data_IF_826407121967
#
_entry.id   IF_826407121967
#
_cell.length_a   1.000
_cell.length_b   1.000
_cell.length_c   1.000
_cell.angle_alpha   90.00
_cell.angle_beta   90.00
_cell.angle_gamma   90.00
#
_symmetry.space_group_name_H-M   'P 1'
#
loop_
_entity.id
_entity.type
_entity.pdbx_description
1 polymer ?
#
# COMPACT_ATOMS: atom_id res chain seq x y z
N UNK A 1 28.53 -17.66 2.94
CA UNK A 1 27.71 -17.47 3.75
C UNK A 1 27.15 -16.35 4.93
N UNK A 2 28.58 -15.57 5.31
CA UNK A 2 29.03 -14.88 6.61
C UNK A 2 28.20 -13.18 5.54
N UNK A 3 28.03 -13.26 4.51
CA UNK A 3 27.33 -11.71 4.34
C UNK A 3 25.56 -11.84 4.52
N UNK A 4 25.23 -13.47 4.56
CA UNK A 4 23.86 -13.63 4.87
C UNK A 4 23.56 -13.41 6.11
N UNK A 5 24.87 -14.14 7.38
CA UNK A 5 24.77 -14.00 8.44
C UNK A 5 24.64 -12.43 9.42
N UNK A 6 26.05 -11.79 8.26
CA UNK A 6 26.15 -10.43 9.18
C UNK A 6 25.34 -9.40 8.90
N UNK A 7 24.37 -9.44 9.11
CA UNK A 7 23.07 -8.13 8.77
C UNK A 7 23.13 -7.71 8.12
N UNK A 8 23.91 -7.36 6.94
CA UNK A 8 24.06 -6.07 5.73
C UNK A 8 22.70 -6.31 4.93
N UNK A 9 21.96 -7.83 4.81
CA UNK A 9 20.50 -7.68 4.38
C UNK A 9 19.31 -7.51 4.81
N UNK A 10 19.71 -8.35 6.67
CA UNK A 10 18.44 -8.44 6.98
C UNK A 10 18.03 -7.43 8.65
N UNK A 11 18.89 -6.91 9.39
CA UNK A 11 18.48 -6.65 10.19
C UNK A 11 17.59 -5.29 10.73
N UNK A 12 17.39 -4.25 9.72
CA UNK A 12 16.37 -2.97 10.50
C UNK A 12 15.17 -3.29 10.09
N UNK A 13 15.02 -3.81 8.79
CA UNK A 13 14.04 -3.65 8.06
C UNK A 13 13.24 -5.06 8.59
N UNK A 14 13.21 -5.57 8.75
CA UNK A 14 12.24 -7.01 8.91
C UNK A 14 11.63 -6.47 10.41
N UNK A 15 12.41 -5.84 11.47
CA UNK A 15 12.01 -5.45 12.44
C UNK A 15 10.53 -4.36 12.35
N UNK A 16 10.93 -3.54 11.57
CA UNK A 16 9.95 -2.23 11.13
C UNK A 16 8.65 -3.20 10.29
N UNK A 17 9.00 -4.10 9.21
CA UNK A 17 7.96 -4.76 9.05
C UNK A 17 6.80 -5.42 9.37
N UNK A 18 7.44 -6.29 10.36
CA UNK A 18 6.44 -7.00 11.66
C UNK A 18 5.86 -6.33 11.80
N UNK A 19 6.59 -5.07 12.84
CA UNK A 19 5.45 -4.54 13.79
C UNK A 19 4.81 -3.15 12.82
N UNK A 20 5.14 -2.22 12.09
CA UNK A 20 4.88 -1.23 11.47
C UNK A 20 4.11 -1.53 10.49
N UNK A 21 4.80 -2.37 9.50
CA UNK A 21 3.79 -2.55 7.82
C UNK A 21 2.90 -3.68 8.19
N UNK A 22 2.95 -4.16 9.52
CA UNK A 22 1.92 -5.81 9.99
C UNK A 22 0.94 -4.71 10.57
N UNK A 23 0.83 -4.52 11.56
CA UNK A 23 0.18 -3.42 11.87
C UNK A 23 -0.69 -3.05 11.44
N UNK A 24 -0.22 -2.03 10.42
CA UNK A 24 -0.87 -0.82 9.32
C UNK A 24 -2.08 -1.87 9.02
N UNK A 25 -1.18 -3.06 7.89
CA UNK A 25 -2.26 -3.90 7.36
C UNK A 25 -3.26 -5.06 7.51
N UNK A 26 -2.75 -5.34 8.50
CA UNK A 26 -3.96 -6.03 9.53
C UNK A 26 -5.28 -5.01 9.98
N UNK A 27 -4.67 -3.56 10.77
CA UNK A 27 -6.08 -2.78 10.95
C UNK A 27 -6.64 -2.30 9.85
N UNK A 28 -6.06 -2.47 8.51
CA UNK A 28 -6.36 -1.75 7.57
C UNK A 28 -7.51 -2.46 6.50
N UNK A 29 -6.54 -3.84 6.76
CA UNK A 29 -7.42 -4.81 6.29
C UNK A 29 -8.82 -5.21 7.31
N UNK A 30 -8.62 -5.15 8.25
CA UNK A 30 -9.89 -5.33 9.15
C UNK A 30 -11.06 -4.12 9.07
N UNK A 31 -10.38 -3.24 8.84
CA UNK A 31 -11.13 -2.04 8.51
C UNK A 31 -12.22 -1.62 7.38
N UNK A 32 -11.67 -2.62 6.22
CA UNK A 32 -11.44 -2.40 4.10
C UNK A 32 -13.07 -3.54 4.41
N UNK A 33 -12.64 -4.26 5.44
CA UNK A 33 -13.28 -5.90 5.37
C UNK A 33 -12.88 -6.71 4.88
N UNK A 34 -11.35 -6.86 4.36
CA UNK A 34 -10.73 -7.94 3.80
C UNK A 34 -10.71 -9.11 4.09
N UNK A 35 -10.45 -8.81 5.72
CA UNK A 35 -10.24 -9.94 6.53
C UNK A 35 -11.75 -10.27 7.50
N UNK A 36 -13.16 -9.89 7.31
CA UNK A 36 -14.30 -9.82 8.12
C UNK A 36 -14.56 -11.62 8.10
N UNK A 37 -13.96 -12.23 7.54
CA UNK A 37 -14.03 -13.79 7.94
C UNK A 37 -12.59 -14.24 8.24
N UNK A 38 -12.77 -15.37 9.55
CA UNK A 38 -11.73 -16.36 9.47
C UNK A 38 -10.81 -17.06 8.90
N UNK A 39 -11.83 -17.22 7.40
CA UNK A 39 -10.92 -17.83 6.81
C UNK A 39 -9.89 -16.97 5.76
N UNK A 40 -10.32 -15.68 5.65
CA UNK A 40 -9.31 -14.85 5.24
C UNK A 40 -8.10 -14.23 5.64
N UNK A 41 -8.73 -14.22 7.20
CA UNK A 41 -7.62 -13.90 8.26
C UNK A 41 -6.60 -15.05 8.31
N UNK A 42 -6.83 -16.64 8.33
CA UNK A 42 -5.83 -17.39 8.23
C UNK A 42 -5.11 -17.54 7.01
N UNK A 43 -5.98 -17.16 5.92
CA UNK A 43 -4.96 -17.02 4.23
C UNK A 43 -3.95 -15.44 4.35
N UNK A 44 -4.43 -14.36 5.32
CA UNK A 44 -3.94 -13.28 5.33
C UNK A 44 -2.25 -13.47 6.68
N UNK A 45 -3.04 -14.08 7.41
CA UNK A 45 -1.82 -14.78 8.06
C UNK A 45 -0.47 -15.50 7.71
N UNK A 46 -1.11 -16.46 7.27
CA UNK A 46 -0.36 -17.30 6.11
C UNK A 46 0.69 -16.47 5.19
N UNK A 47 0.35 -16.04 4.27
CA UNK A 47 0.91 -15.04 3.62
C UNK A 47 2.00 -14.27 4.47
N UNK A 48 1.81 -13.31 5.31
CA UNK A 48 2.79 -12.78 6.32
C UNK A 48 3.45 -13.27 6.76
N UNK A 49 3.28 -14.72 7.64
CA UNK A 49 4.22 -15.85 8.05
C UNK A 49 5.21 -16.24 7.06
N UNK A 50 4.77 -16.14 5.68
CA UNK A 50 5.82 -16.58 4.25
C UNK A 50 6.51 -15.61 3.63
N UNK A 51 5.84 -14.21 3.80
CA UNK A 51 6.62 -12.90 2.94
C UNK A 51 7.88 -12.73 3.40
N UNK A 52 8.37 -12.63 4.47
CA UNK A 52 9.64 -12.69 5.12
C UNK A 52 10.49 -13.99 3.69
N UNK A 53 10.22 -15.10 4.28
CA UNK A 53 11.29 -16.28 4.03
C UNK A 53 11.65 -16.08 2.46
N UNK A 54 9.69 -15.82 1.72
CA UNK A 54 9.97 -15.89 0.30
C UNK A 54 10.53 -14.53 -0.38
N UNK A 55 10.11 -13.28 0.11
CA UNK A 55 10.98 -11.98 -0.10
C UNK A 55 12.76 -11.95 0.46
N UNK A 56 12.90 -12.92 0.92
CA UNK A 56 14.44 -13.28 1.02
C UNK A 56 14.97 -14.07 -0.06
N UNK A 57 14.02 -14.98 -0.21
CA UNK A 57 14.51 -16.02 -1.15
C UNK A 57 14.59 -15.44 -2.77
N UNK A 58 13.52 -14.97 -3.21
CA UNK A 58 13.62 -14.07 -4.29
C UNK A 58 14.63 -12.78 -4.46
N UNK A 59 15.21 -12.65 -3.09
CA UNK A 59 15.90 -11.14 -3.54
C UNK A 59 17.65 -12.05 -3.53
N UNK A 60 17.57 -13.31 -3.04
CA UNK A 60 18.99 -14.02 -2.92
C UNK A 60 19.23 -14.61 -4.79
N UNK A 61 18.00 -14.77 -5.10
CA UNK A 61 18.00 -15.41 -5.85
C UNK A 61 18.45 -14.12 -7.27
N UNK A 62 17.87 -12.91 -7.01
CA UNK A 62 18.11 -11.70 -8.12
C UNK A 62 19.64 -11.73 -7.98
N UNK A 63 20.20 -11.56 -6.69
CA UNK A 63 21.56 -11.31 -6.71
C UNK A 63 22.62 -12.04 -7.61
N UNK A 64 22.17 -13.45 -6.85
CA UNK A 64 22.88 -15.18 -7.95
C UNK A 64 22.38 -14.87 -9.29
N UNK A 65 21.62 -14.62 -9.89
CA UNK A 65 21.69 -14.50 -11.48
C UNK A 65 22.46 -13.47 -11.75
N UNK A 66 22.67 -12.77 -11.32
CA UNK A 66 23.25 -11.36 -12.06
C UNK A 66 25.04 -11.48 -11.50
N UNK A 67 25.81 -11.56 -12.23
CA UNK A 67 27.03 -12.07 -12.45
C UNK A 67 28.11 -11.11 -11.79
N UNK A 68 27.73 -10.06 -12.01
CA UNK A 68 28.72 -9.03 -10.92
C UNK A 68 28.56 -9.43 -9.31
N UNK A 69 27.07 -9.46 -9.01
CA UNK A 69 26.30 -9.49 -7.48
C UNK A 69 26.94 -10.76 -7.36
N UNK A 70 27.06 -11.87 -8.34
CA UNK A 70 27.10 -13.00 -7.68
C UNK A 70 28.31 -13.55 -7.18
N UNK A 71 29.18 -12.67 -7.90
CA UNK A 71 31.10 -12.32 -7.37
C UNK A 71 30.97 -11.82 -5.43
N UNK A 72 30.26 -10.96 -5.90
CA UNK A 72 30.17 -10.20 -4.35
C UNK A 72 29.68 -10.78 -3.13
N UNK A 73 28.52 -11.51 -3.44
CA UNK A 73 27.73 -12.06 -2.21
C UNK A 73 28.64 -13.40 -2.30
N UNK A 74 29.59 -13.97 -3.29
CA UNK A 74 30.14 -15.01 -2.94
C UNK A 74 31.44 -14.73 -2.27
N UNK A 75 31.75 -13.31 -2.69
CA UNK A 75 33.14 -12.82 -1.68
C UNK A 75 32.77 -12.83 0.09
N UNK A 76 31.56 -12.42 0.19
CA UNK A 76 31.89 -12.45 1.73
C UNK A 76 30.83 -10.25 1.57
N UNK A 77 30.60 -9.80 0.91
CA UNK A 77 30.82 -8.36 0.65
C UNK A 77 29.27 -8.37 0.54
N UNK A 78 28.65 -6.86 0.57
CA UNK A 78 27.04 -6.76 0.84
C UNK A 78 26.84 -5.63 -0.26
N UNK A 79 26.02 -6.08 -1.21
CA UNK A 79 25.77 -5.54 -2.69
C UNK A 79 25.08 -4.37 -1.96
N UNK A 80 25.67 -3.11 -2.84
CA UNK A 80 25.19 -1.81 -2.35
C UNK A 80 23.94 -1.74 -3.85
N UNK A 81 23.45 -2.40 -4.20
CA UNK A 81 22.49 -1.79 -5.31
C UNK A 81 21.55 -2.89 -4.68
N UNK A 82 19.76 -1.74 -4.64
CA UNK A 82 18.48 -2.29 -3.75
C UNK A 82 17.85 -2.33 -5.46
N UNK A 83 17.44 -3.71 -5.49
CA UNK A 83 16.78 -4.57 -6.59
C UNK A 83 16.02 -4.48 -6.21
N UNK A 84 15.22 -4.87 -4.89
CA UNK A 84 14.11 -5.12 -4.41
C UNK A 84 13.90 -4.34 -3.21
N UNK A 85 12.75 -3.86 -2.93
CA UNK A 85 11.93 -3.44 -1.58
C UNK A 85 10.94 -4.18 -1.10
N UNK A 86 11.32 -4.61 0.40
CA UNK A 86 10.35 -5.39 0.93
C UNK A 86 8.91 -4.46 1.65
N UNK A 87 9.17 -3.05 1.84
CA UNK A 87 8.09 -2.40 1.49
C UNK A 87 7.60 -2.65 0.61
N UNK A 88 7.90 -1.99 -0.37
CA UNK A 88 6.87 -2.08 -1.94
C UNK A 88 5.95 -3.72 -2.05
N UNK A 89 7.10 -4.51 -1.82
CA UNK A 89 6.42 -6.25 -2.00
C UNK A 89 5.40 -6.05 -1.26
N UNK A 90 5.41 -5.54 0.29
CA UNK A 90 3.85 -5.84 1.10
C UNK A 90 2.92 -5.09 0.46
N UNK A 91 3.44 -3.80 -0.03
CA UNK A 91 2.37 -3.04 -0.83
C UNK A 91 1.95 -3.81 -1.50
N UNK A 92 2.19 -4.92 -2.49
CA UNK A 92 2.18 -5.49 -3.44
C UNK A 92 0.68 -6.48 -3.07
N UNK A 93 1.03 -7.02 -1.51
CA UNK A 93 -0.37 -7.68 -0.85
C UNK A 93 -1.57 -6.88 -0.43
N UNK A 94 -0.76 -5.94 0.03
CA UNK A 94 -1.67 -4.96 0.50
C UNK A 94 -2.76 -4.52 -0.40
N UNK A 95 -2.63 -4.15 -1.76
CA UNK A 95 -3.42 -3.39 -3.09
C UNK A 95 -4.51 -4.41 -3.38
N UNK A 96 -3.91 -5.99 -3.27
CA UNK A 96 -5.09 -6.78 -3.98
C UNK A 96 -6.14 -6.81 -2.92
N UNK A 97 -6.13 -6.55 -1.66
CA UNK A 97 -7.56 -5.90 -0.86
C UNK A 97 -8.22 -3.81 -1.48
N UNK A 98 -7.13 -3.67 -2.22
CA UNK A 98 -7.40 -2.14 -2.86
C UNK A 98 -9.34 -2.08 -3.14
N UNK A 99 -9.82 -2.95 -4.37
CA UNK A 99 -10.91 -3.15 -4.59
C UNK A 99 -12.01 -3.20 -3.45
N UNK A 100 -11.94 -3.82 -2.70
CA UNK A 100 -12.69 -4.18 -1.43
C UNK A 100 -12.79 -2.84 -0.54
N UNK A 101 -11.79 -2.06 -0.28
CA UNK A 101 -12.00 -0.74 0.27
C UNK A 101 -12.61 0.60 -0.82
N UNK A 102 -12.27 0.60 -1.58
CA UNK A 102 -12.96 1.21 -2.99
C UNK A 102 -14.23 0.91 -2.96
N UNK A 103 -15.00 -0.32 -2.80
CA UNK A 103 -15.97 -0.35 -3.04
C UNK A 103 -17.02 1.21 -2.87
N UNK A 104 -16.93 1.52 -1.29
CA UNK A 104 -17.11 2.80 -1.07
C UNK A 104 -16.17 3.95 -1.50
N UNK A 105 -16.14 3.85 -2.78
CA UNK A 105 -15.43 4.91 -3.50
C UNK A 105 -15.88 6.40 -2.91
N UNK A 106 -16.95 6.79 -2.76
CA UNK A 106 -16.90 8.09 -2.00
C UNK A 106 -16.72 8.87 -1.01
N UNK A 107 -16.48 8.27 0.32
CA UNK A 107 -15.43 8.31 1.20
C UNK A 107 -13.64 8.87 1.11
N UNK A 108 -13.42 7.76 0.13
CA UNK A 108 -12.04 8.15 -0.69
C UNK A 108 -11.90 9.12 -1.35
N UNK A 109 -13.00 9.33 -2.02
CA UNK A 109 -12.76 9.98 -3.18
C UNK A 109 -13.44 11.87 -2.40
N UNK A 110 -14.18 11.97 -1.42
CA UNK A 110 -14.09 12.95 -0.76
C UNK A 110 -13.10 13.09 0.12
N UNK A 111 -12.01 12.47 0.81
CA UNK A 111 -11.38 12.94 1.79
C UNK A 111 -9.56 13.04 0.70
N UNK A 112 -9.72 12.59 -0.57
CA UNK A 112 -8.47 12.92 -1.25
C UNK A 112 -8.78 14.18 -2.19
N UNK A 113 -10.20 14.94 -1.83
CA UNK A 113 -10.43 15.79 -3.08
C UNK A 113 -10.20 17.36 -1.55
N UNK A 114 -10.66 17.07 -0.76
CA UNK A 114 -10.31 17.98 0.60
C UNK A 114 -8.39 18.34 0.34
N UNK A 115 -7.94 16.71 0.24
CA UNK A 115 -6.49 16.61 0.49
C UNK A 115 -5.54 17.65 -0.80
N UNK A 116 -6.30 17.07 -1.86
CA UNK A 116 -5.57 17.86 -3.11
C UNK A 116 -5.78 19.85 -3.32
N UNK A 117 -7.25 19.94 -2.33
CA UNK A 117 -7.31 21.49 -2.26
C UNK A 117 -6.54 21.73 -1.05
N UNK A 118 -6.55 21.15 0.11
CA UNK A 118 -6.04 21.70 0.83
C UNK A 118 -4.39 21.43 0.98
N UNK A 119 -3.50 20.81 0.33
CA UNK A 119 -2.37 20.04 0.38
C UNK A 119 -1.52 20.71 -0.95
N UNK A 120 -2.22 20.67 -1.72
CA UNK A 120 -1.08 21.25 -3.25
C UNK A 120 -1.85 22.46 -3.68
N UNK A 121 -3.01 22.69 -3.53
CA UNK A 121 -3.43 23.88 -4.31
C UNK A 121 -3.59 25.56 -3.57
N UNK A 122 -4.63 25.26 -2.89
CA UNK A 122 -4.75 26.35 -1.31
C UNK A 122 -3.25 26.58 -0.99
N UNK A 123 -2.39 25.63 -0.46
CA UNK A 123 -1.11 26.54 0.29
C UNK A 123 0.09 27.16 -1.26
N UNK A 124 -0.35 26.87 -2.14
CA UNK A 124 -0.07 27.77 -3.62
C UNK A 124 -0.15 28.97 -3.29
N UNK A 125 -0.73 29.20 -3.29
CA UNK A 125 -1.95 30.65 -2.58
C UNK A 125 -1.50 31.54 -1.36
N UNK A 126 -0.84 30.78 -0.68
CA UNK A 126 -0.65 31.35 1.18
C UNK A 126 0.56 31.52 1.24
N UNK A 127 1.16 32.83 2.20
CA UNK A 127 2.22 33.13 2.69
C UNK A 127 2.86 31.98 3.62
N UNK A 128 4.43 31.48 3.49
CA UNK A 128 5.31 30.74 3.74
C UNK A 128 4.73 30.23 5.28
N UNK A 129 4.24 31.40 6.01
CA UNK A 129 3.80 30.88 7.66
C UNK A 129 2.38 30.29 8.02
N UNK A 130 1.88 30.38 6.76
CA UNK A 130 0.14 29.70 6.98
C UNK A 130 0.19 28.01 6.14
N UNK A 131 1.10 28.12 5.31
CA UNK A 131 1.37 27.08 4.22
C UNK A 131 1.06 25.90 5.85
N UNK A 132 1.87 25.55 6.40
CA UNK A 132 1.69 24.96 7.46
C UNK A 132 0.81 24.43 8.16
N UNK A 133 0.13 24.99 8.21
CA UNK A 133 -1.28 25.18 9.32
C UNK A 133 -2.38 24.84 8.30
N UNK A 134 -2.35 25.45 6.74
CA UNK A 134 -3.44 24.89 6.16
C UNK A 134 -3.38 23.44 5.45
N UNK A 135 -1.98 22.94 5.45
CA UNK A 135 -1.54 21.80 5.47
C UNK A 135 -2.15 20.50 6.26
N UNK A 136 -2.06 20.61 7.75
CA UNK A 136 -2.52 20.24 8.68
C UNK A 136 -3.94 20.32 9.00
N UNK A 137 -4.76 21.15 8.87
CA UNK A 137 -5.94 21.36 9.14
C UNK A 137 -6.36 20.24 7.92
N UNK A 138 -5.64 20.49 6.30
CA UNK A 138 -6.83 19.37 5.77
C UNK A 138 -6.12 18.32 5.78
N UNK A 139 -5.04 17.79 6.06
CA UNK A 139 -4.94 16.32 7.01
C UNK A 139 -6.05 15.98 7.94
N UNK A 140 -6.69 16.81 8.75
CA UNK A 140 -7.42 16.90 10.13
C UNK A 140 -9.47 16.61 9.51
N UNK A 141 -9.08 17.62 8.84
CA UNK A 141 -10.65 17.65 7.72
C UNK A 141 -10.76 16.14 7.06
N UNK A 142 -9.76 16.21 5.74
CA UNK A 142 -9.94 15.10 4.87
C UNK A 142 -9.90 13.55 5.81
N UNK A 143 -9.06 13.46 7.01
CA UNK A 143 -10.00 12.30 8.11
C UNK A 143 -11.22 12.56 8.86
N UNK A 144 -11.66 13.92 9.57
CA UNK A 144 -12.89 13.60 9.65
C UNK A 144 -13.99 13.11 8.80
N UNK A 145 -13.62 13.89 7.11
CA UNK A 145 -14.81 13.71 5.98
C UNK A 145 -15.00 12.03 5.99
N UNK A 146 -13.60 11.12 6.21
CA UNK A 146 -13.58 10.26 5.67
C UNK A 146 -14.12 8.92 6.93
N UNK A 147 -14.01 9.79 8.19
CA UNK A 147 -14.76 9.14 8.94
C UNK A 147 -16.06 9.28 9.26
N UNK A 148 -16.54 10.13 8.73
CA UNK A 148 -18.09 11.12 8.70
C UNK A 148 -19.17 9.91 7.50
N UNK A 149 -17.82 10.29 6.58
CA UNK A 149 -18.53 9.51 5.23
C UNK A 149 -18.84 8.03 5.49
N UNK A 150 -17.58 7.34 6.38
CA UNK A 150 -18.24 6.10 6.50
C UNK A 150 -18.60 5.47 7.36
N UNK A 151 -18.37 6.04 8.29
CA UNK A 151 -19.53 5.47 9.86
C UNK A 151 -20.60 6.53 10.02
N UNK A 152 -20.50 7.71 10.13
CA UNK A 152 -21.80 8.80 10.17
C UNK A 152 -22.82 8.40 10.25
N UNK A 153 -23.52 7.29 9.37
CA UNK A 153 -24.92 6.70 9.04
C UNK A 153 -25.14 5.76 10.69
N UNK A 154 -23.78 5.08 10.96
CA UNK A 154 -23.76 4.26 12.37
C UNK A 154 -24.50 5.16 13.43
N UNK A 155 -24.25 6.59 13.33
CA UNK A 155 -24.95 6.92 14.80
C UNK A 155 -25.76 7.63 15.05
N UNK A 156 -26.82 7.28 15.84
CA UNK A 156 -28.05 7.89 15.62
C UNK A 156 -28.10 9.21 15.88
N UNK A 157 -27.60 9.89 16.36
CA UNK A 157 -27.73 11.32 16.60
C UNK A 157 -27.00 12.44 15.65
N UNK A 158 -26.10 11.87 14.73
CA UNK A 158 -25.32 12.80 13.61
C UNK A 158 -26.91 12.54 12.20
N UNK A 159 -26.56 13.97 11.80
CA UNK A 159 -27.06 13.39 10.53
C UNK A 159 -26.63 12.50 9.39
N UNK A 160 -27.29 12.02 8.20
CA UNK A 160 -27.01 11.54 7.03
C UNK A 160 -25.71 11.52 6.69
N UNK A 161 -24.56 11.04 6.21
CA UNK A 161 -23.84 11.86 5.71
C UNK A 161 -23.62 11.91 4.36
N UNK A 162 -24.95 11.48 3.82
CA UNK A 162 -25.13 12.04 2.09
C UNK A 162 -25.85 13.76 1.94
N UNK A 163 -26.35 13.71 3.42
CA UNK A 163 -27.23 14.65 3.12
C UNK A 163 -26.22 16.10 3.33
N UNK A 164 -25.01 15.69 3.90
CA UNK A 164 -23.79 16.97 4.63
C UNK A 164 -23.30 16.75 3.47
N UNK A 165 -22.47 15.95 3.27
CA UNK A 165 -21.07 15.75 2.31
C UNK A 165 -21.42 15.87 0.66
N UNK A 166 -23.00 15.53 0.63
CA UNK A 166 -23.13 15.05 -0.99
C UNK A 166 -22.94 13.70 -1.45
N UNK A 167 -23.51 13.55 -2.35
CA UNK A 167 -23.46 12.65 -3.23
C UNK A 167 -22.10 12.06 -3.54
N UNK A 168 -21.39 12.91 -4.32
CA UNK A 168 -19.51 12.64 -4.21
C UNK A 168 -18.91 11.80 -3.36
N UNK A 169 -19.27 12.01 -2.14
CA UNK A 169 -18.43 11.81 -0.70
C UNK A 169 -19.16 9.97 -0.13
N UNK A 170 -20.62 10.44 -0.45
CA UNK A 170 -20.96 8.47 -0.05
C UNK A 170 -21.29 8.02 -1.59
N UNK A 171 -20.49 8.51 -2.60
CA UNK A 171 -21.18 7.30 -3.86
C UNK A 171 -20.17 6.32 -3.40
N UNK A 172 -20.98 4.96 -4.13
CA UNK A 172 -20.60 3.84 -3.81
C UNK A 172 -20.35 3.22 -5.33
N UNK A 173 -19.22 2.34 -5.58
CA UNK A 173 -19.27 1.70 -6.90
C UNK A 173 -20.54 0.78 -7.23
N UNK A 174 -21.06 0.26 -8.06
CA UNK A 174 -21.62 -0.72 -8.51
C UNK A 174 -21.48 -2.19 -8.14
N UNK A 175 -22.40 -3.29 -7.94
CA UNK A 175 -22.11 -4.81 -7.40
C UNK A 175 -20.70 -5.16 -8.84
N UNK A 176 -21.61 -5.00 -9.95
CA UNK A 176 -20.69 -5.33 -11.40
C UNK A 176 -18.97 -4.63 -11.28
N UNK A 177 -19.03 -3.36 -11.19
CA UNK A 177 -18.03 -2.71 -11.41
C UNK A 177 -17.06 -2.85 -10.32
N UNK A 178 -17.33 -2.94 -9.27
CA UNK A 178 -16.43 -3.71 -7.68
C UNK A 178 -16.17 -5.13 -8.14
N UNK A 179 -16.91 -5.76 -8.39
CA UNK A 179 -16.76 -7.23 -8.67
C UNK A 179 -15.56 -6.88 -10.41
N UNK A 180 -15.75 -6.92 -11.33
CA UNK A 180 -14.59 -6.41 -12.12
C UNK A 180 -13.55 -6.47 -11.67
N UNK A 181 -13.22 -4.95 -11.27
CA UNK A 181 -12.44 -4.10 -10.55
C UNK A 181 -11.45 -5.21 -9.60
N UNK A 182 -12.15 -6.17 -8.83
CA UNK A 182 -11.57 -7.11 -7.90
C UNK A 182 -10.84 -7.91 -8.46
N UNK A 183 -11.61 -8.55 -9.17
CA UNK A 183 -10.79 -9.63 -10.80
C UNK A 183 -9.84 -9.05 -11.52
N UNK A 184 -9.85 -7.65 -11.75
CA UNK A 184 -8.60 -7.43 -12.61
C UNK A 184 -7.30 -7.32 -11.39
N UNK A 185 -7.39 -6.90 -10.51
CA UNK A 185 -6.49 -6.49 -9.99
C UNK A 185 -6.30 -8.15 -9.07
N UNK A 186 -7.08 -8.92 -8.69
CA UNK A 186 -6.45 -10.26 -8.72
C UNK A 186 -6.37 -11.05 -9.72
N UNK A 187 -6.46 -10.65 -10.59
CA UNK A 187 -5.51 -11.71 -12.02
C UNK A 187 -4.42 -11.38 -11.93
N UNK A 188 -3.54 -13.07 -11.84
CA UNK A 188 -2.43 -13.33 -11.94
C UNK A 188 -1.65 -12.46 -13.68
N UNK A 189 -2.25 -12.36 -14.26
CA UNK A 189 -2.07 -11.74 -15.70
C UNK A 189 -1.97 -10.24 -15.88
N UNK A 190 -2.87 -9.71 -15.22
CA UNK A 190 -2.95 -8.15 -14.97
C UNK A 190 -3.06 -7.66 -13.66
N UNK A 191 -3.11 -8.63 -12.51
CA UNK A 191 -3.03 -7.15 -11.17
C UNK A 191 -1.72 -7.24 -10.91
N UNK A 192 -0.51 -7.97 -11.27
CA UNK A 192 0.84 -8.01 -10.58
C UNK A 192 0.91 -6.67 -11.65
N UNK A 193 0.42 -6.34 -12.73
CA UNK A 193 0.78 -5.17 -13.48
C UNK A 193 0.31 -3.44 -12.85
N UNK A 194 -1.06 -3.87 -12.82
CA UNK A 194 -2.37 -2.74 -11.98
C UNK A 194 -1.39 -2.36 -10.65
N UNK A 195 -0.86 -3.03 -10.12
CA UNK A 195 -0.60 -2.80 -8.64
C UNK A 195 1.00 -2.33 -8.59
N UNK A 196 2.13 -2.61 -9.62
CA UNK A 196 3.09 -2.33 -10.00
C UNK A 196 2.86 -0.82 -10.29
N UNK A 197 1.88 -0.33 -11.85
CA UNK A 197 2.03 0.80 -11.65
C UNK A 197 1.03 1.56 -10.34
N UNK A 198 0.29 1.13 -9.90
CA UNK A 198 -0.24 2.18 -8.76
C UNK A 198 0.67 2.06 -8.02
N UNK A 199 1.62 1.47 -7.10
CA UNK A 199 2.85 1.32 -6.56
C UNK A 199 3.74 2.81 -7.04
N UNK A 200 4.35 2.51 -8.16
CA UNK A 200 5.03 3.86 -8.58
C UNK A 200 4.53 5.33 -8.94
N UNK A 201 2.80 5.19 -9.00
CA UNK A 201 2.37 6.59 -9.06
C UNK A 201 2.27 6.86 -7.02
N UNK A 202 1.78 6.02 -6.71
CA UNK A 202 1.95 6.46 -4.86
C UNK A 202 3.15 6.55 -4.46
N UNK A 203 4.49 6.17 -5.18
CA UNK A 203 5.70 6.57 -4.88
C UNK A 203 6.12 7.71 -5.08
N UNK A 204 5.64 8.30 -6.77
CA UNK A 204 5.96 9.58 -7.08
C UNK A 204 4.90 10.74 -5.89
N UNK A 205 3.77 10.23 -5.91
CA UNK A 205 2.88 11.56 -4.90
C UNK A 205 3.35 11.29 -3.50
N UNK A 206 3.71 10.52 -2.54
CA UNK A 206 4.60 10.44 -1.73
C UNK A 206 5.15 10.94 -1.24
N UNK A 207 6.80 11.57 -2.62
CA UNK A 207 8.28 12.13 -2.57
C UNK A 207 7.56 13.28 -3.04
N UNK A 208 6.57 14.18 -3.03
CA UNK A 208 6.32 15.17 -3.37
C UNK A 208 6.70 16.25 -2.33
N UNK A 209 7.48 17.30 -2.68
CA UNK A 209 7.98 18.61 -1.61
C UNK A 209 6.66 18.67 -1.17
N UNK A 210 5.31 19.16 -1.60
CA UNK A 210 4.12 19.48 -1.24
C UNK A 210 3.74 18.51 0.07
N UNK A 211 4.10 17.30 -0.13
CA UNK A 211 4.10 16.52 1.20
C UNK A 211 5.53 16.31 1.84
N UNK A 212 6.56 15.94 1.56
CA UNK A 212 7.75 15.82 2.43
C UNK A 212 8.25 16.85 3.84
N UNK A 213 7.79 18.10 3.08
CA UNK A 213 7.89 20.10 3.49
C UNK A 213 7.01 19.96 4.93
N UNK A 214 6.31 18.90 5.41
CA UNK A 214 4.71 18.90 6.41
C UNK A 214 6.07 17.96 7.69
N UNK A 215 5.89 18.67 8.69
CA UNK A 215 6.89 18.42 10.04
C UNK A 215 6.97 16.84 10.49
N UNK A 216 5.64 17.21 10.53
CA UNK A 216 4.91 15.77 11.19
C UNK A 216 4.88 14.45 10.21
N UNK A 217 5.29 14.67 8.95
CA UNK A 217 5.37 13.59 7.93
C UNK A 217 6.35 13.38 7.02
N UNK A 218 6.97 14.06 7.23
CA UNK A 218 8.23 14.26 6.60
C UNK A 218 9.03 12.92 7.10
N UNK A 219 9.15 12.53 8.44
CA UNK A 219 9.70 11.58 9.29
C UNK A 219 8.71 10.22 8.77
N UNK A 220 7.70 10.36 8.75
CA UNK A 220 7.03 9.13 8.39
C UNK A 220 7.21 8.87 6.54
N UNK A 221 7.10 9.76 5.37
CA UNK A 221 7.35 9.56 4.23
C UNK A 221 8.93 8.32 3.59
N UNK A 222 8.19 7.73 2.79
CA UNK A 222 10.05 6.84 2.15
C UNK A 222 10.42 8.05 1.62
N UNK A 223 11.61 7.70 1.53
CA UNK A 223 12.64 8.03 0.48
C UNK A 223 11.77 7.64 -0.77
N UNK A 224 12.41 8.37 -1.53
CA UNK A 224 12.05 7.76 -3.06
C UNK A 224 12.77 6.74 -3.64
N UNK A 225 12.36 5.78 -4.01
CA UNK A 225 13.35 4.35 -4.15
C UNK A 225 12.51 4.64 -6.16
N UNK A 226 13.67 3.90 -6.83
CA UNK A 226 13.46 3.66 -8.05
C UNK A 226 12.38 3.43 -8.62
N UNK A 227 12.03 4.29 -9.72
CA UNK A 227 10.85 3.27 -10.19
C UNK A 227 10.43 1.88 -10.79
N UNK A 228 11.86 1.11 -11.39
CA UNK A 228 12.06 -0.41 -11.52
C UNK A 228 11.58 -0.90 -10.05
N UNK A 229 12.50 -0.33 -9.32
CA UNK A 229 12.31 -0.78 -7.80
C UNK A 229 10.77 -1.50 -7.42
N UNK A 230 10.36 -0.37 -7.44
CA UNK A 230 8.90 -0.36 -7.16
C UNK A 230 8.10 -1.29 -7.69
N UNK A 231 7.82 -1.17 -9.02
CA UNK A 231 7.37 -1.72 -9.92
C UNK A 231 7.67 -3.50 -10.10
N UNK A 232 8.82 -3.87 -9.51
CA UNK A 232 9.48 -5.30 -9.80
C UNK A 232 8.90 -5.78 -8.10
N UNK A 233 9.18 -4.91 -7.22
CA UNK A 233 8.69 -5.90 -5.84
C UNK A 233 7.06 -5.74 -5.42
N UNK A 234 6.67 -4.58 -6.09
CA UNK A 234 5.14 -4.95 -6.10
C UNK A 234 4.20 -5.89 -6.89
N UNK A 235 4.96 -5.91 -8.15
CA UNK A 235 4.34 -7.08 -8.75
C UNK A 235 4.47 -8.30 -8.30
N UNK A 236 5.83 -8.46 -7.94
CA UNK A 236 5.98 -9.76 -7.48
C UNK A 236 5.75 -10.34 -5.92
N UNK A 237 4.96 -9.12 -5.13
CA UNK A 237 4.51 -9.17 -3.81
C UNK A 237 3.24 -10.24 -4.04
N UNK A 238 2.41 -9.26 -5.77
CA UNK A 238 1.35 -9.54 -5.89
C UNK A 238 0.93 -10.99 -6.18
N UNK A 239 1.77 -11.15 -7.27
CA UNK A 239 1.95 -12.35 -7.74
C UNK A 239 2.19 -13.81 -6.50
N UNK A 240 3.46 -13.33 -5.35
CA UNK A 240 3.43 -14.24 -4.04
C UNK A 240 2.02 -14.26 -3.54
N UNK A 241 0.96 -13.23 -3.37
CA UNK A 241 -0.01 -13.25 -2.25
C UNK A 241 -1.16 -14.03 -3.15
N UNK A 242 -1.37 -13.66 -4.81
CA UNK A 242 -2.51 -15.27 -5.57
C UNK A 242 -1.86 -16.19 -5.13
N UNK A 243 -0.36 -16.61 -5.41
CA UNK A 243 -0.07 -18.04 -5.30
C UNK A 243 -0.36 -18.33 -4.26
N UNK A 244 -0.07 -17.72 -2.89
CA UNK A 244 -0.35 -18.48 -1.65
C UNK A 244 -2.24 -18.55 -1.27
N UNK A 245 -3.04 -17.68 -1.86
CA UNK A 245 -4.53 -17.62 -2.25
C UNK A 245 -4.72 -19.00 -2.58
N UNK A 246 -4.35 -19.24 -3.87
CA UNK A 246 -4.31 -19.92 -5.01
C UNK A 246 -4.25 -21.75 -4.06
N UNK A 247 -2.76 -21.28 -3.63
CA UNK A 247 -2.48 -22.73 -2.78
C UNK A 247 -3.34 -23.22 -1.67
N UNK A 248 -4.20 -21.71 -1.18
CA UNK A 248 -4.72 -22.15 0.08
C UNK A 248 -6.47 -22.67 -0.26
N UNK A 249 -6.79 -22.10 -1.41
CA UNK A 249 -8.33 -22.25 -1.88
C UNK A 249 -8.69 -22.78 -3.22
N UNK A 250 -7.60 -23.06 -3.88
CA UNK A 250 -7.71 -24.12 -4.99
C UNK A 250 -8.25 -23.38 -6.09
N UNK A 251 -8.01 -22.15 -6.29
CA UNK A 251 -9.07 -21.15 -7.02
C UNK A 251 -7.68 -19.91 -7.09
N UNK A 252 -7.76 -20.09 -9.06
CA UNK A 252 -6.89 -19.14 -9.26
C UNK A 252 -8.01 -18.03 -10.47
N UNK A 253 -7.65 -16.36 -10.64
CA UNK A 253 -7.89 -16.14 -11.36
C UNK A 253 -6.89 -15.51 -12.25
N UNK A 254 -7.17 -16.25 -13.79
CA UNK A 254 -5.75 -16.08 -14.61
C UNK A 254 -6.03 -14.77 -15.60
N UNK A 255 -7.67 -14.16 -15.86
CA UNK A 255 -8.14 -13.02 -16.59
C UNK A 255 -9.07 -12.55 -15.72
N UNK A 256 -9.24 -11.48 -16.08
CA UNK A 256 -10.28 -10.33 -15.51
C UNK A 256 -11.90 -11.00 -15.69
#
# INVERSE_FOLDING_TARGET
>A
MTAILNGCLFAPSLLGFWFVNGVLDFSTAIAIGAVATPAGLQVRLLAYLLVVPTFLLTRIAVHLIHPVHRKQVLSGSCPTTRLMSLDWFSVGILTTGLPLAIQNVGPWAGMNAVFLVGVFLVPRLLPTARRNHVKLLAFALGGTVFLYASYGGAVSWLPNPATVLGPVATATLDDDTARRLFRAVNSIAVGPLLVGLFGVAMNRILTRPELTEIPVVSRALPRRDPDLVVVTSAALGTAFYLLVVTAATGHLTVVP
#
